data_IF_228015045379
#
_entry.id   IF_228015045379
#
_cell.length_a   1.000
_cell.length_b   1.000
_cell.length_c   1.000
_cell.angle_alpha   90.00
_cell.angle_beta   90.00
_cell.angle_gamma   90.00
#
_symmetry.space_group_name_H-M   'P 1'
#
loop_
_entity.id
_entity.type
_entity.pdbx_description
1 polymer ?
#
# COMPACT_ATOMS: atom_id res chain seq x y z
N UNK A 1 11.20 -16.83 -21.05
CA UNK A 1 10.52 -16.89 -22.59
C UNK A 1 10.76 -17.77 -23.44
N UNK A 2 9.61 -18.50 -23.34
CA UNK A 2 9.42 -19.96 -24.58
C UNK A 2 9.14 -19.26 -25.39
N UNK A 3 10.10 -19.60 -27.28
CA UNK A 3 8.71 -19.18 -28.46
C UNK A 3 8.11 -20.40 -28.59
N UNK A 4 7.12 -20.27 -28.62
CA UNK A 4 6.22 -21.56 -29.10
C UNK A 4 5.45 -21.76 -30.50
N UNK A 5 5.41 -22.70 -31.16
CA UNK A 5 4.68 -22.73 -32.09
C UNK A 5 3.32 -22.84 -32.33
N UNK A 6 2.76 -22.74 -33.28
CA UNK A 6 1.58 -22.96 -33.80
C UNK A 6 0.84 -23.94 -32.95
N UNK A 7 1.31 -25.19 -33.33
CA UNK A 7 1.45 -26.60 -33.13
C UNK A 7 1.54 -26.70 -31.43
N UNK A 8 2.48 -26.10 -30.82
CA UNK A 8 2.88 -26.48 -29.47
C UNK A 8 1.64 -25.51 -28.96
N UNK A 9 1.13 -24.54 -28.93
CA UNK A 9 0.32 -23.43 -28.53
C UNK A 9 -1.47 -24.56 -28.59
N UNK A 10 -1.27 -25.06 -29.44
CA UNK A 10 -2.74 -25.57 -29.81
C UNK A 10 -2.79 -27.08 -29.32
N UNK A 11 -1.86 -27.68 -28.62
CA UNK A 11 -1.68 -29.01 -27.82
C UNK A 11 -1.39 -28.66 -26.40
N UNK A 12 -0.83 -27.53 -26.11
CA UNK A 12 -0.94 -26.77 -24.74
C UNK A 12 -2.31 -26.34 -24.61
N UNK A 13 -2.88 -25.50 -25.18
CA UNK A 13 -4.62 -25.18 -24.98
C UNK A 13 -5.50 -26.52 -24.61
N UNK A 14 -5.08 -27.95 -25.62
CA UNK A 14 -6.07 -28.88 -25.32
C UNK A 14 -5.59 -29.43 -24.21
N UNK A 15 -4.11 -29.81 -23.79
CA UNK A 15 -3.98 -30.65 -22.59
C UNK A 15 -4.21 -29.99 -21.59
N UNK A 16 -4.01 -28.45 -21.03
CA UNK A 16 -3.93 -27.56 -20.00
C UNK A 16 -5.12 -27.52 -19.74
N UNK A 17 -6.04 -26.91 -20.34
CA UNK A 17 -7.01 -26.30 -20.61
C UNK A 17 -8.60 -26.51 -21.09
N UNK A 18 -8.10 -27.98 -22.02
CA UNK A 18 -9.40 -28.76 -22.72
C UNK A 18 -9.91 -27.87 -23.79
N UNK A 19 -9.07 -27.18 -24.31
CA UNK A 19 -10.06 -26.07 -25.47
C UNK A 19 -9.28 -26.47 -26.91
N UNK A 20 -10.30 -27.17 -27.71
CA UNK A 20 -9.45 -27.52 -29.26
C UNK A 20 -9.70 -25.97 -29.62
N UNK A 21 -8.88 -26.20 -30.07
CA UNK A 21 -8.65 -25.11 -31.59
C UNK A 21 -8.51 -25.09 -32.83
N UNK A 22 -8.84 -24.20 -33.76
CA UNK A 22 -8.28 -24.37 -35.06
C UNK A 22 -6.72 -23.21 -35.24
N UNK A 23 -6.20 -23.48 -36.16
CA UNK A 23 -4.62 -22.96 -36.37
C UNK A 23 -5.34 -21.03 -36.58
N UNK A 24 -6.39 -21.06 -37.92
CA UNK A 24 -7.00 -20.10 -38.48
C UNK A 24 -7.58 -19.22 -36.78
N UNK A 25 -7.99 -19.84 -35.83
CA UNK A 25 -9.12 -19.41 -34.45
C UNK A 25 -8.00 -18.63 -33.91
N UNK A 26 -6.76 -19.56 -33.59
CA UNK A 26 -5.43 -19.16 -33.00
C UNK A 26 -4.93 -17.71 -33.69
N UNK A 27 -4.80 -17.56 -34.71
CA UNK A 27 -3.90 -16.21 -35.65
C UNK A 27 -5.17 -15.44 -35.16
N UNK A 28 -6.31 -15.38 -35.26
CA UNK A 28 -7.29 -14.58 -34.86
C UNK A 28 -7.27 -14.22 -33.80
N UNK A 29 -7.24 -14.72 -33.00
CA UNK A 29 -7.42 -14.61 -31.34
C UNK A 29 -5.84 -14.10 -31.00
N UNK A 30 -5.03 -14.66 -31.27
CA UNK A 30 -3.41 -13.58 -31.32
C UNK A 30 -3.39 -12.37 -31.44
N UNK A 31 -3.99 -12.06 -32.85
CA UNK A 31 -4.62 -10.37 -33.25
C UNK A 31 -5.31 -9.91 -32.69
N UNK A 32 -6.27 -10.39 -31.99
CA UNK A 32 -6.98 -9.62 -31.14
C UNK A 32 -6.12 -9.48 -29.51
N UNK A 33 -5.66 -10.30 -29.26
CA UNK A 33 -4.68 -9.85 -27.87
C UNK A 33 -3.84 -8.52 -28.31
N UNK A 34 -2.96 -8.53 -29.48
CA UNK A 34 -2.66 -7.99 -29.95
C UNK A 34 -2.95 -6.28 -29.97
N UNK A 35 -4.15 -6.00 -30.76
CA UNK A 35 -5.08 -5.00 -30.73
C UNK A 35 -5.35 -4.73 -29.24
N UNK A 36 -5.70 -5.89 -28.32
CA UNK A 36 -5.79 -5.23 -26.62
C UNK A 36 -4.06 -4.83 -26.16
N UNK A 37 -3.31 -4.67 -26.56
CA UNK A 37 -2.05 -4.18 -26.08
C UNK A 37 -1.08 -4.95 -25.82
N UNK A 38 -1.14 -6.48 -25.68
CA UNK A 38 -0.60 -7.69 -26.15
C UNK A 38 0.78 -7.49 -26.67
N UNK A 39 2.01 -7.11 -26.11
CA UNK A 39 3.36 -7.26 -26.76
C UNK A 39 3.57 -8.65 -27.83
N UNK A 40 2.55 -9.16 -28.35
CA UNK A 40 3.26 -10.47 -28.86
C UNK A 40 3.93 -10.23 -30.06
N UNK A 41 5.09 -10.75 -30.34
CA UNK A 41 5.79 -11.10 -31.59
C UNK A 41 5.92 -12.15 -32.17
N UNK A 42 5.30 -12.03 -33.58
CA UNK A 42 5.36 -13.23 -34.22
C UNK A 42 6.87 -13.51 -35.22
N UNK A 43 7.79 -14.74 -34.73
CA UNK A 43 8.66 -14.57 -35.61
C UNK A 43 8.11 -15.51 -36.78
N UNK A 44 7.83 -15.20 -38.27
CA UNK A 44 7.79 -15.76 -39.24
C UNK A 44 9.11 -16.68 -39.96
N UNK A 45 8.85 -18.35 -39.94
CA UNK A 45 10.09 -19.18 -40.36
C UNK A 45 9.02 -20.17 -40.96
N UNK A 46 9.93 -21.36 -40.90
CA UNK A 46 8.95 -22.75 -41.61
C UNK A 46 7.95 -23.07 -40.95
N UNK A 47 7.57 -22.37 -39.30
CA UNK A 47 6.23 -22.52 -38.29
C UNK A 47 6.69 -21.43 -37.92
N UNK A 48 5.36 -20.37 -37.72
CA UNK A 48 5.43 -19.04 -36.95
C UNK A 48 4.89 -19.54 -35.31
N UNK A 49 6.18 -18.87 -34.69
CA UNK A 49 6.33 -18.98 -33.54
C UNK A 49 6.16 -17.64 -33.10
N UNK A 50 5.38 -17.84 -31.59
CA UNK A 50 5.13 -16.57 -30.84
C UNK A 50 5.59 -16.25 -29.36
N UNK A 51 5.64 -15.58 -28.95
CA UNK A 51 6.18 -14.84 -27.33
C UNK A 51 6.01 -13.53 -27.01
N UNK A 52 5.89 -13.47 -25.91
CA UNK A 52 5.59 -12.13 -25.47
C UNK A 52 6.92 -11.26 -25.14
N UNK A 53 7.02 -10.19 -25.70
CA UNK A 53 8.21 -9.70 -25.34
C UNK A 53 8.30 -8.59 -24.56
N UNK A 54 7.44 -8.14 -24.30
CA UNK A 54 7.22 -7.37 -23.12
C UNK A 54 6.05 -7.41 -22.41
N UNK A 55 6.39 -6.99 -20.87
CA UNK A 55 5.11 -7.12 -19.82
C UNK A 55 4.61 -5.94 -18.85
N UNK A 56 3.65 -5.77 -18.52
CA UNK A 56 2.78 -4.59 -17.80
C UNK A 56 4.39 -4.68 -17.32
N UNK A 57 4.65 -5.30 -16.16
CA UNK A 57 5.85 -5.42 -15.31
C UNK A 57 6.77 -6.32 -15.29
N UNK A 58 8.00 -6.12 -15.24
CA UNK A 58 9.16 -6.42 -14.80
C UNK A 58 9.42 -7.77 -13.93
N UNK A 59 10.21 -8.98 -14.21
CA UNK A 59 9.86 -9.31 -13.11
C UNK A 59 10.70 -8.91 -11.36
N UNK A 60 11.52 -7.72 -11.63
CA UNK A 60 12.54 -7.20 -10.75
C UNK A 60 11.37 -6.06 -10.04
N UNK A 61 9.94 -5.47 -10.60
CA UNK A 61 9.13 -4.73 -10.19
C UNK A 61 8.40 -4.95 -9.57
N UNK A 62 7.62 -6.86 -9.88
CA UNK A 62 6.67 -7.31 -9.75
C UNK A 62 7.33 -7.88 -8.03
N UNK A 63 8.53 -8.19 -8.01
CA UNK A 63 9.71 -8.63 -6.78
C UNK A 63 9.06 -7.38 -5.78
N UNK A 64 9.86 -6.26 -6.01
CA UNK A 64 9.72 -4.68 -5.19
C UNK A 64 8.20 -4.84 -4.69
N UNK A 65 6.78 -5.02 -5.51
CA UNK A 65 5.67 -5.18 -5.17
C UNK A 65 5.55 -6.05 -4.50
N UNK A 66 5.76 -7.09 -4.38
CA UNK A 66 5.88 -8.15 -3.00
C UNK A 66 6.28 -8.17 -1.78
N UNK A 67 7.77 -7.26 -2.30
CA UNK A 67 8.06 -7.12 -0.61
C UNK A 67 7.83 -5.99 -0.26
N UNK A 68 7.58 -5.09 -0.92
CA UNK A 68 6.60 -3.61 -0.33
C UNK A 68 5.44 -5.02 0.42
N UNK A 69 4.40 -5.39 -0.23
CA UNK A 69 3.24 -5.85 0.62
C UNK A 69 3.82 -7.08 1.87
N UNK A 70 4.96 -7.46 1.75
CA UNK A 70 5.14 -8.09 2.86
C UNK A 70 5.65 -7.04 4.00
N UNK A 71 6.07 -6.77 3.77
CA UNK A 71 6.89 -5.53 4.78
C UNK A 71 6.05 -4.85 5.57
N UNK A 72 5.19 -4.61 4.76
CA UNK A 72 3.88 -3.17 5.05
C UNK A 72 3.55 -4.11 6.60
N UNK A 73 3.09 -3.07 7.42
CA UNK A 73 2.25 -3.55 8.57
C UNK A 73 1.09 -3.38 8.84
N UNK A 74 0.42 -2.55 7.91
CA UNK A 74 -0.68 -2.29 7.49
C UNK A 74 -1.47 -3.40 6.98
N UNK A 75 -1.15 -3.48 5.82
CA UNK A 75 -1.83 -5.14 5.21
C UNK A 75 -1.63 -6.38 6.29
N UNK A 76 -3.19 -7.15 6.63
CA UNK A 76 -2.98 -8.45 6.98
C UNK A 76 -2.43 -9.46 6.79
N UNK A 77 -1.38 -10.42 7.73
CA UNK A 77 -0.57 -11.61 6.63
C UNK A 77 -1.87 -12.39 5.78
N UNK A 78 -2.89 -12.32 6.17
CA UNK A 78 -3.82 -13.22 5.37
C UNK A 78 -4.18 -12.09 3.89
N UNK A 79 -4.72 -10.47 3.93
CA UNK A 79 -4.51 -10.37 2.92
C UNK A 79 -3.25 -10.01 1.82
N UNK A 80 -2.22 -10.12 2.07
CA UNK A 80 -0.77 -10.04 2.17
C UNK A 80 -0.83 -11.45 1.22
N UNK A 81 -1.09 -12.66 1.71
CA UNK A 81 -1.11 -13.40 0.77
C UNK A 81 -2.02 -13.78 -0.76
N UNK A 82 -2.91 -13.53 -0.08
CA UNK A 82 -3.63 -12.93 -1.55
C UNK A 82 -3.68 -11.93 -2.36
N UNK A 83 -2.76 -10.84 -2.20
CA UNK A 83 -2.21 -10.08 -2.96
C UNK A 83 -0.90 -10.60 -3.75
N UNK A 84 0.05 -11.09 -3.12
CA UNK A 84 1.46 -11.70 -3.46
C UNK A 84 0.73 -12.91 -4.29
N UNK A 85 -0.63 -14.04 -4.04
CA UNK A 85 -1.12 -14.32 -5.09
C UNK A 85 -1.47 -14.04 -6.54
N UNK A 86 -2.20 -12.65 -6.11
CA UNK A 86 -2.36 -11.85 -7.54
C UNK A 86 -1.15 -11.26 -8.66
N UNK A 87 -0.40 -10.71 -7.20
CA UNK A 87 1.05 -9.93 -7.98
C UNK A 87 1.83 -11.41 -9.19
N UNK A 88 1.68 -12.13 -8.50
CA UNK A 88 2.26 -13.70 -9.63
C UNK A 88 1.63 -14.00 -10.71
N UNK A 89 0.27 -13.93 -10.90
CA UNK A 89 -0.47 -14.14 -11.83
C UNK A 89 -0.03 -13.06 -13.04
N UNK A 90 0.64 -11.82 -12.46
CA UNK A 90 0.89 -10.93 -13.72
C UNK A 90 2.24 -10.97 -14.65
N UNK A 91 2.77 -12.09 -14.18
CA UNK A 91 3.65 -12.62 -14.82
C UNK A 91 3.66 -14.28 -15.54
N UNK A 92 4.75 -15.04 -16.22
CA UNK A 92 4.59 -16.52 -16.15
C UNK A 92 5.02 -17.44 -15.25
N UNK A 93 4.00 -18.55 -15.39
CA UNK A 93 4.35 -19.45 -14.53
C UNK A 93 5.81 -19.68 -14.08
N UNK A 94 6.55 -20.32 -14.92
CA UNK A 94 7.66 -19.98 -14.99
C UNK A 94 8.79 -19.17 -14.32
N UNK A 95 8.24 -17.71 -14.56
CA UNK A 95 9.00 -16.04 -13.42
C UNK A 95 8.51 -16.44 -12.11
N UNK A 96 7.11 -16.84 -12.11
CA UNK A 96 6.66 -16.69 -10.50
C UNK A 96 7.00 -17.55 -9.69
N UNK A 97 8.06 -18.70 -10.17
CA UNK A 97 8.20 -19.76 -9.33
C UNK A 97 9.58 -18.82 -8.71
N UNK A 98 10.44 -18.20 -9.70
CA UNK A 98 11.46 -17.28 -9.58
C UNK A 98 11.54 -16.31 -8.60
N UNK A 99 10.15 -15.57 -8.41
CA UNK A 99 9.89 -14.63 -7.12
C UNK A 99 9.34 -15.03 -5.85
N UNK A 100 9.67 -16.67 -5.73
CA UNK A 100 9.56 -17.58 -4.29
C UNK A 100 10.81 -17.52 -3.78
N UNK A 101 11.83 -18.01 -4.11
CA UNK A 101 12.92 -18.24 -4.21
C UNK A 101 13.45 -17.37 -2.63
N UNK A 102 13.01 -15.86 -2.85
CA UNK A 102 14.40 -15.37 -2.43
C UNK A 102 13.90 -14.21 -1.42
N UNK A 103 12.74 -14.83 -1.00
CA UNK A 103 11.88 -13.54 0.21
C UNK A 103 11.87 -13.60 1.17
N UNK A 104 13.38 -13.44 2.17
CA UNK A 104 13.52 -13.35 3.35
C UNK A 104 12.62 -11.90 4.22
N UNK A 105 11.49 -11.67 4.27
CA UNK A 105 11.35 -10.21 4.98
C UNK A 105 11.27 -10.82 6.31
N UNK A 106 11.99 -10.09 7.48
CA UNK A 106 12.22 -10.33 8.92
C UNK A 106 9.96 -10.29 9.54
N UNK A 107 9.93 -11.18 10.13
CA UNK A 107 8.66 -11.60 10.79
C UNK A 107 8.41 -10.00 11.05
N UNK A 108 7.64 -9.16 10.45
CA UNK A 108 7.07 -7.79 11.25
C UNK A 108 5.86 -8.03 11.70
N UNK A 109 5.36 -7.71 12.76
CA UNK A 109 4.02 -7.62 13.42
C UNK A 109 3.26 -6.92 12.53
N UNK A 110 1.87 -7.57 12.22
CA UNK A 110 1.37 -7.12 10.73
C UNK A 110 -0.09 -6.85 11.84
N UNK A 111 -0.96 -5.82 11.10
CA UNK A 111 -2.37 -5.74 11.66
C UNK A 111 -3.41 -6.87 11.91
N UNK A 112 -4.15 -7.17 12.03
CA UNK A 112 -5.38 -8.61 12.89
C UNK A 112 -6.69 -7.48 12.22
N UNK A 113 -6.83 -6.19 12.08
CA UNK A 113 -7.64 -6.05 11.68
C UNK A 113 -8.16 -5.94 9.45
N UNK A 114 -9.22 -7.03 9.79
CA UNK A 114 -9.46 -7.91 8.45
C UNK A 114 -10.30 -6.88 7.98
N UNK A 115 -10.48 -5.77 8.64
CA UNK A 115 -11.92 -4.75 8.10
C UNK A 115 -10.88 -3.89 7.46
N UNK A 116 -9.63 -3.55 7.66
CA UNK A 116 -9.03 -2.54 6.92
C UNK A 116 -9.23 -1.40 5.80
N UNK A 117 -9.42 -2.44 4.66
CA UNK A 117 -9.83 -2.47 3.53
C UNK A 117 -10.81 -1.35 3.58
N UNK A 118 -12.06 -2.22 3.74
CA UNK A 118 -13.52 -1.28 4.12
C UNK A 118 -14.00 -0.06 4.88
N UNK A 119 -12.53 0.09 5.72
CA UNK A 119 -12.08 1.17 6.76
C UNK A 119 -11.70 2.63 5.65
N UNK A 120 -10.73 2.28 4.90
CA UNK A 120 -10.06 3.01 4.02
C UNK A 120 -11.00 3.42 3.11
N UNK A 121 -11.85 2.18 2.53
CA UNK A 121 -12.67 3.07 0.90
C UNK A 121 -13.95 4.06 2.18
N UNK A 122 -14.11 3.61 3.16
CA UNK A 122 -14.98 4.52 3.49
C UNK A 122 -14.91 5.50 4.12
N UNK A 123 -13.39 5.64 4.90
CA UNK A 123 -12.65 7.00 4.91
C UNK A 123 -12.61 7.48 3.46
N UNK A 124 -11.94 7.13 2.67
CA UNK A 124 -12.37 8.11 1.21
C UNK A 124 -13.17 8.70 0.43
N UNK A 125 -14.38 7.63 0.73
CA UNK A 125 -15.68 8.14 0.30
C UNK A 125 -16.06 9.13 0.92
N UNK A 126 -16.38 9.22 2.25
CA UNK A 126 -16.28 10.03 3.22
C UNK A 126 -15.46 11.63 2.57
N UNK A 127 -14.49 11.79 2.34
CA UNK A 127 -13.49 12.83 2.36
C UNK A 127 -13.79 13.33 0.88
N UNK A 128 -13.99 12.07 -0.32
CA UNK A 128 -14.50 12.71 -1.70
C UNK A 128 -15.94 13.11 -1.68
N UNK A 129 -17.02 12.89 -0.87
CA UNK A 129 -18.36 13.72 -0.77
C UNK A 129 -18.75 14.42 -0.01
N UNK A 130 -17.45 14.94 1.23
CA UNK A 130 -17.45 15.60 1.61
C UNK A 130 -18.39 15.47 3.40
N UNK A 131 -18.48 14.27 4.05
CA UNK A 131 -19.05 13.77 4.71
C UNK A 131 -18.17 13.80 5.95
N UNK A 132 -18.77 13.59 7.21
CA UNK A 132 -18.88 13.49 8.25
C UNK A 132 -18.65 11.94 8.52
N UNK A 133 -17.63 11.60 9.80
CA UNK A 133 -17.66 10.12 9.82
C UNK A 133 -17.91 9.73 11.05
N UNK A 134 -18.41 8.54 11.57
CA UNK A 134 -18.40 8.25 12.87
C UNK A 134 -17.73 6.55 13.14
N UNK A 135 -16.91 6.74 14.03
CA UNK A 135 -16.25 5.44 14.89
C UNK A 135 -16.11 5.09 16.15
N UNK A 136 -15.89 3.78 16.44
CA UNK A 136 -15.30 3.66 17.62
C UNK A 136 -13.56 3.45 17.18
N UNK A 137 -12.77 3.47 18.20
CA UNK A 137 -11.24 3.35 18.16
C UNK A 137 -10.88 2.23 18.98
N UNK A 138 -9.99 1.32 18.70
CA UNK A 138 -9.39 0.41 19.62
C UNK A 138 -7.66 1.17 20.23
N UNK A 139 -7.90 1.11 21.63
CA UNK A 139 -6.35 1.12 22.74
C UNK A 139 -5.59 0.11 23.02
N UNK A 140 -4.33 -0.69 23.81
CA UNK A 140 -4.37 -1.35 24.04
C UNK A 140 -4.15 -1.32 25.54
N UNK A 141 -4.79 -2.23 26.83
CA UNK A 141 -4.78 -1.65 27.92
C UNK A 141 -2.96 -2.21 28.46
N UNK A 142 -2.38 -1.66 29.34
CA UNK A 142 -0.86 -2.01 30.20
C UNK A 142 -0.72 -3.95 30.06
N UNK A 143 -1.85 -4.53 30.01
CA UNK A 143 -2.03 -6.12 29.38
C UNK A 143 -1.56 -6.74 28.02
N UNK A 144 -1.43 -5.76 27.28
CA UNK A 144 -1.72 -6.04 25.67
C UNK A 144 -3.08 -6.12 25.35
N UNK A 145 -3.80 -6.07 25.74
CA UNK A 145 -5.51 -6.76 26.17
C UNK A 145 -6.08 -5.44 25.09
N UNK A 146 -6.45 -5.63 23.54
CA UNK A 146 -7.50 -4.20 23.18
C UNK A 146 -8.86 -4.33 23.37
N UNK A 147 -9.39 -2.83 23.33
CA UNK A 147 -9.88 -2.39 24.09
C UNK A 147 -10.79 -1.30 23.61
N UNK A 148 -12.15 -1.12 23.05
CA UNK A 148 -12.66 0.35 22.89
C UNK A 148 -12.05 1.21 24.04
N UNK A 149 -11.48 2.50 23.53
CA UNK A 149 -10.99 3.52 23.65
C UNK A 149 -12.12 4.44 24.48
N UNK A 150 -11.93 5.40 25.70
CA UNK A 150 -13.21 5.56 26.07
C UNK A 150 -14.38 4.79 26.52
N UNK A 151 -14.44 3.66 27.28
CA UNK A 151 -15.93 2.81 27.10
C UNK A 151 -16.38 3.07 26.08
N UNK A 152 -16.06 2.60 24.49
CA UNK A 152 -16.60 2.70 23.48
C UNK A 152 -17.40 3.65 23.00
N UNK A 153 -16.82 4.88 23.33
CA UNK A 153 -17.08 6.09 22.77
C UNK A 153 -17.07 6.62 21.41
N UNK A 154 -18.10 7.17 20.58
CA UNK A 154 -18.11 6.96 18.78
C UNK A 154 -17.22 7.74 19.17
N UNK A 155 -16.81 8.51 17.65
CA UNK A 155 -16.01 9.74 17.68
C UNK A 155 -16.45 9.74 16.59
N UNK A 156 -16.86 11.32 15.90
CA UNK A 156 -17.43 11.93 15.24
C UNK A 156 -16.26 13.22 14.71
N UNK A 157 -15.92 13.23 13.16
CA UNK A 157 -14.73 13.65 12.80
C UNK A 157 -15.19 14.21 11.18
N UNK A 158 -15.05 15.78 10.89
CA UNK A 158 -15.27 16.09 9.04
C UNK A 158 -13.43 15.36 8.78
N UNK A 159 -13.14 14.17 8.24
CA UNK A 159 -12.16 13.37 7.64
C UNK A 159 -11.56 14.53 6.37
N UNK A 160 -10.17 15.26 6.86
CA UNK A 160 -9.83 15.69 5.34
C UNK A 160 -8.59 15.10 4.82
N UNK A 161 -7.72 14.56 5.43
CA UNK A 161 -6.88 13.32 4.75
C UNK A 161 -6.48 12.04 5.09
N UNK A 162 -6.13 11.35 4.68
CA UNK A 162 -5.55 10.03 4.74
C UNK A 162 -3.84 10.42 4.92
N UNK A 163 -2.46 10.42 5.67
CA UNK A 163 -1.38 10.48 5.61
C UNK A 163 -0.91 8.97 5.69
N UNK A 164 -0.01 8.62 4.72
CA UNK A 164 0.93 7.36 4.79
C UNK A 164 2.42 7.60 5.66
N UNK A 165 2.33 6.80 6.92
CA UNK A 165 3.55 7.51 7.61
C UNK A 165 3.76 6.18 8.73
N UNK A 166 5.03 5.79 8.30
CA UNK A 166 5.46 4.62 9.20
C UNK A 166 4.74 3.45 9.04
N UNK A 167 4.94 3.05 7.89
CA UNK A 167 3.74 1.93 7.93
C UNK A 167 2.68 1.89 8.09
N UNK A 168 1.53 2.88 8.59
CA UNK A 168 0.67 3.24 8.56
C UNK A 168 -0.27 4.37 8.20
N UNK A 169 -1.63 4.02 7.68
CA UNK A 169 -2.81 5.14 7.76
C UNK A 169 -2.68 5.67 8.46
N UNK A 170 -2.52 7.28 8.57
CA UNK A 170 -3.68 8.39 9.58
C UNK A 170 -4.22 8.83 8.84
N UNK A 171 -5.52 9.07 9.36
CA UNK A 171 -6.82 9.72 9.44
C UNK A 171 -6.63 11.12 10.02
N UNK A 172 -6.36 12.00 9.23
CA UNK A 172 -6.44 13.90 9.66
C UNK A 172 -7.94 14.05 9.99
N UNK A 173 -8.30 14.89 10.41
CA UNK A 173 -9.55 15.27 10.91
C UNK A 173 -9.95 16.52 11.75
N UNK A 174 -11.06 17.60 11.44
CA UNK A 174 -11.70 17.73 12.73
C UNK A 174 -12.80 17.60 13.49
N UNK A 175 -12.26 17.14 14.80
CA UNK A 175 -13.23 17.28 15.86
C UNK A 175 -14.01 18.37 16.38
N UNK A 176 -15.43 18.48 16.21
CA UNK A 176 -15.88 19.69 16.74
C UNK A 176 -16.03 19.40 18.32
N UNK A 177 -16.20 18.09 18.67
CA UNK A 177 -15.65 17.97 20.08
C UNK A 177 -14.34 18.60 20.89
N UNK A 178 -13.20 18.57 20.26
CA UNK A 178 -12.09 18.63 20.53
C UNK A 178 -11.55 20.45 20.08
N UNK A 179 -12.34 20.73 19.39
CA UNK A 179 -12.22 21.95 18.39
C UNK A 179 -11.17 22.12 17.52
N UNK A 180 -10.74 20.87 17.30
CA UNK A 180 -8.80 21.16 16.49
C UNK A 180 -9.12 19.84 15.46
N UNK A 181 -7.83 19.79 14.75
CA UNK A 181 -7.93 18.90 13.76
C UNK A 181 -7.13 17.90 14.58
N UNK A 182 -7.48 16.58 15.00
CA UNK A 182 -7.04 15.43 15.47
C UNK A 182 -6.36 14.06 14.60
N UNK A 183 -5.75 13.19 14.97
CA UNK A 183 -5.20 12.28 14.29
C UNK A 183 -5.59 10.88 14.83
N UNK A 184 -5.88 9.79 13.77
CA UNK A 184 -6.09 8.36 14.14
C UNK A 184 -5.43 7.67 13.45
N UNK A 185 -5.14 6.60 13.70
CA UNK A 185 -4.66 5.54 12.82
C UNK A 185 -5.80 4.64 12.38
N UNK A 186 -5.73 4.47 11.07
CA UNK A 186 -6.43 3.85 10.69
C UNK A 186 -6.90 2.75 10.73
N UNK A 187 -5.71 1.70 11.02
CA UNK A 187 -5.64 0.43 11.65
C UNK A 187 -6.45 -0.06 13.08
N UNK A 188 -6.46 0.83 14.09
CA UNK A 188 -6.83 1.16 15.08
C UNK A 188 -8.20 1.13 15.01
N UNK A 189 -8.83 1.95 14.00
CA UNK A 189 -10.61 1.95 14.44
C UNK A 189 -11.57 0.60 14.01
N UNK A 190 -12.04 0.66 15.01
CA UNK A 190 -12.69 -0.92 15.50
C UNK A 190 -13.19 -1.33 14.10
N UNK A 191 -14.19 -0.59 13.48
CA UNK A 191 -15.36 -1.31 12.44
C UNK A 191 -15.37 -0.25 11.10
N UNK A 192 -15.82 -0.79 10.11
CA UNK A 192 -16.09 0.61 9.04
C UNK A 192 -17.08 1.53 9.51
N UNK A 193 -16.25 2.59 9.03
CA UNK A 193 -16.89 4.13 9.65
C UNK A 193 -18.56 4.00 9.06
N UNK A 194 -19.15 4.75 9.89
CA UNK A 194 -20.48 5.33 9.55
C UNK A 194 -20.13 6.57 8.74
N UNK A 195 -20.80 6.62 7.44
CA UNK A 195 -20.83 8.14 6.97
C UNK A 195 -21.94 8.88 7.09
N UNK A 196 -22.35 10.02 7.61
CA UNK A 196 -23.03 10.62 7.85
C UNK A 196 -23.83 11.41 7.30
N UNK A 197 -24.93 12.06 7.42
CA UNK A 197 -25.69 12.85 6.51
C UNK A 197 -25.26 14.28 6.49
N UNK A 198 -24.45 14.36 7.71
CA UNK A 198 -23.74 15.67 7.74
C UNK A 198 -22.58 16.25 6.85
N UNK A 199 -22.62 17.28 6.02
CA UNK A 199 -21.25 17.43 5.88
C UNK A 199 -20.14 17.71 6.55
N UNK A 200 -19.17 17.50 5.80
CA UNK A 200 -17.53 17.63 6.37
C UNK A 200 -17.63 19.35 7.20
N UNK A 201 -17.40 19.65 8.19
CA UNK A 201 -16.49 21.53 8.11
C UNK A 201 -15.58 21.78 7.32
N UNK A 202 -15.65 23.05 6.91
CA UNK A 202 -14.41 23.33 5.76
C UNK A 202 -12.90 23.33 6.87
N UNK A 203 -12.07 22.73 5.97
CA UNK A 203 -10.43 22.98 6.75
C UNK A 203 -10.15 24.74 7.11
N UNK A 204 -9.59 24.54 8.34
CA UNK A 204 -9.37 26.00 8.37
C UNK A 204 -8.19 26.05 7.74
N UNK A 205 -8.55 27.36 7.20
CA UNK A 205 -7.69 28.61 6.10
C UNK A 205 -6.03 28.66 6.31
N UNK A 206 -5.88 27.98 7.66
CA UNK A 206 -3.84 28.53 8.51
C UNK A 206 -3.52 27.17 8.57
N UNK A 207 -4.28 25.71 7.72
CA UNK A 207 -3.77 24.38 8.01
C UNK A 207 -2.61 23.76 6.90
N UNK A 208 -1.79 23.75 7.55
CA UNK A 208 -0.62 23.45 6.37
C UNK A 208 -0.31 21.95 6.58
N UNK A 209 -0.40 20.75 5.85
CA UNK A 209 -1.01 19.74 5.48
C UNK A 209 0.80 19.32 6.02
N UNK A 210 1.89 19.98 4.87
CA UNK A 210 3.40 19.73 4.59
C UNK A 210 3.73 19.87 6.38
N UNK A 211 3.40 21.01 6.81
CA UNK A 211 4.12 21.73 8.06
C UNK A 211 3.72 20.61 9.52
N UNK A 212 2.36 20.56 9.47
CA UNK A 212 1.86 19.43 10.22
C UNK A 212 2.14 18.11 10.33
N UNK A 213 2.77 17.39 9.19
CA UNK A 213 3.46 16.40 8.93
C UNK A 213 4.71 16.19 9.41
N UNK A 214 5.38 17.39 9.27
CA UNK A 214 6.84 17.46 9.80
C UNK A 214 6.85 17.89 11.21
N UNK A 215 6.22 18.24 11.70
CA UNK A 215 6.41 18.53 13.16
C UNK A 215 5.82 17.94 13.95
N UNK A 216 4.66 16.68 13.83
CA UNK A 216 4.14 15.71 14.78
C UNK A 216 5.15 14.58 14.26
N UNK A 217 6.02 14.17 15.56
CA UNK A 217 6.63 12.62 15.60
C UNK A 217 5.77 12.12 15.60
N UNK A 218 5.90 10.30 14.77
CA UNK A 218 4.71 9.66 14.50
C UNK A 218 3.39 9.91 14.45
N UNK A 219 2.89 11.25 13.94
CA UNK A 219 1.50 11.69 14.30
C UNK A 219 1.35 11.46 15.43
N UNK A 220 2.26 11.68 16.76
CA UNK A 220 0.82 11.89 17.88
C UNK A 220 1.15 13.45 17.96
N UNK A 221 -0.02 13.87 18.71
CA UNK A 221 -0.66 15.15 18.87
C UNK A 221 0.10 16.02 20.14
N UNK A 222 0.84 16.61 20.30
CA UNK A 222 1.25 17.48 21.67
C UNK A 222 1.77 18.57 21.33
N UNK A 223 2.58 19.34 22.35
CA UNK A 223 3.09 20.72 22.34
C UNK A 223 4.06 20.90 21.87
N UNK A 224 4.21 21.70 20.86
CA UNK A 224 5.51 22.03 20.06
C UNK A 224 6.44 22.06 21.26
N UNK A 225 7.67 21.81 21.09
CA UNK A 225 8.68 22.04 21.43
C UNK A 225 10.12 22.03 20.91
N UNK A 226 10.77 22.89 20.77
CA UNK A 226 12.26 22.77 20.16
C UNK A 226 13.44 21.88 20.40
N UNK A 227 14.29 20.57 20.14
CA UNK A 227 14.49 20.05 20.79
C UNK A 227 15.78 19.69 19.86
N UNK A 228 17.10 20.46 20.74
CA UNK A 228 18.33 20.01 20.34
C UNK A 228 18.92 18.60 20.88
N UNK A 229 19.49 18.20 19.90
CA UNK A 229 20.25 16.64 19.95
C UNK A 229 22.10 17.03 20.03
N UNK A 230 22.65 16.38 20.50
CA UNK A 230 23.78 16.30 20.33
C UNK A 230 24.18 14.85 19.85
N UNK A 231 24.75 14.55 18.81
CA UNK A 231 25.54 13.38 18.59
C UNK A 231 26.31 13.54 18.08
N UNK A 232 27.37 11.80 18.19
CA UNK A 232 28.20 11.36 17.53
C UNK A 232 28.65 11.45 16.03
N UNK A 233 29.56 12.09 15.63
CA UNK A 233 29.38 12.48 14.23
C UNK A 233 29.27 10.59 13.32
N UNK A 234 29.70 9.79 13.82
CA UNK A 234 29.30 8.22 13.24
C UNK A 234 27.65 7.97 12.77
N UNK A 235 26.74 9.02 13.61
CA UNK A 235 25.33 8.77 13.94
C UNK A 235 24.79 9.97 12.43
N UNK A 236 25.67 10.67 11.78
CA UNK A 236 25.38 11.02 10.69
C UNK A 236 24.27 10.82 9.37
N UNK A 237 25.08 9.62 9.20
CA UNK A 237 24.16 9.00 8.34
C UNK A 237 22.84 8.64 8.36
N UNK A 238 22.45 8.03 10.01
CA UNK A 238 21.15 8.00 10.56
C UNK A 238 20.54 9.19 10.50
N UNK A 239 20.79 10.61 10.87
CA UNK A 239 20.71 11.53 11.43
C UNK A 239 19.70 12.03 10.13
N UNK A 240 20.47 11.89 8.76
CA UNK A 240 20.23 12.59 7.21
C UNK A 240 19.20 11.44 6.85
N UNK A 241 19.28 10.39 7.51
CA UNK A 241 17.98 8.83 6.77
C UNK A 241 17.26 9.64 7.58
N UNK A 242 16.93 10.09 8.58
CA UNK A 242 15.48 9.86 9.80
C UNK A 242 15.29 11.27 9.08
N UNK A 243 15.71 12.79 9.54
CA UNK A 243 15.50 14.15 9.05
C UNK A 243 15.83 15.03 7.90
N UNK A 244 16.21 14.33 7.17
CA UNK A 244 16.71 14.99 5.73
C UNK A 244 18.53 15.27 5.58
N UNK A 245 18.53 15.43 4.51
CA UNK A 245 19.75 16.78 4.07
C UNK A 245 19.47 17.98 4.50
N UNK A 246 18.43 18.58 4.78
CA UNK A 246 18.48 19.87 4.99
C UNK A 246 18.38 20.06 6.66
N UNK A 247 17.92 19.04 7.28
CA UNK A 247 18.26 19.38 8.89
C UNK A 247 19.66 20.03 9.12
N UNK A 248 19.13 21.36 9.81
CA UNK A 248 20.23 21.92 10.69
C UNK A 248 21.19 21.57 11.62
N UNK A 249 22.42 21.28 11.30
CA UNK A 249 23.51 20.92 12.24
C UNK A 249 24.47 21.90 12.11
N UNK A 250 24.95 21.85 13.28
CA UNK A 250 26.09 22.42 14.31
C UNK A 250 27.32 21.41 15.08
N UNK A 251 28.61 22.11 14.10
CA UNK A 251 29.44 20.98 15.11
C UNK A 251 29.68 21.44 16.23
N UNK A 252 30.13 20.89 17.43
CA UNK A 252 29.70 21.54 18.72
C UNK A 252 31.39 21.06 18.93
N UNK A 253 31.89 20.23 18.52
CA UNK A 253 33.39 19.71 18.65
C UNK A 253 33.51 18.91 17.56
N UNK A 254 35.19 18.02 17.37
CA UNK A 254 35.83 17.05 16.42
C UNK A 254 34.74 15.80 16.38
N UNK A 255 34.13 15.20 17.55
CA UNK A 255 33.11 14.05 17.32
C UNK A 255 31.63 14.36 17.46
N UNK A 256 31.14 15.38 17.48
CA UNK A 256 30.01 15.74 17.83
C UNK A 256 29.61 17.06 17.23
#
# INVERSE_FOLDING_TARGET
>A
DHMLTTNQLIEMLKEKYGISVHRVTLAKDIAALQEFGMDIVVVHSTQSKYFVASRMFELTELKLLIDAVQSSRFITAKKSKILIEKIKRMTSEGQAVKLKRNNYVVNRIKSDNEQIYYIVDAINEAINTNRQIAFQYYEYSGLKKKRLRNNGEVYRLSPYYMVWNDDCYYLLGYSEKHEKIITFRVDRIACKPEISKIESLPEPEDFDLAEFTKSVFFMYDGEKVLVDLRCDNSLMKTIVDRFGEDVTTLAYDMTS
#
